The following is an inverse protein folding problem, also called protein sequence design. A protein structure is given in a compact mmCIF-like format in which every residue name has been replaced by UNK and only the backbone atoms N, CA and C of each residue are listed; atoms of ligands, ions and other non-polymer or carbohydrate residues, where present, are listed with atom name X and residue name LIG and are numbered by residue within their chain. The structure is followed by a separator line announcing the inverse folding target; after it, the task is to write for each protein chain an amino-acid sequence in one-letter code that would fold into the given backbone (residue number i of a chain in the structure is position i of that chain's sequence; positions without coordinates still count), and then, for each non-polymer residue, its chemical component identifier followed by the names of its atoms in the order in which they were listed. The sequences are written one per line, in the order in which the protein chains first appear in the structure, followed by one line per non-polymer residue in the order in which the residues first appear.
data_IF_748919311414
#
_entry.id   IF_748919311414
#
_cell.length_a   1.000
_cell.length_b   1.000
_cell.length_c   1.000
_cell.angle_alpha   90.00
_cell.angle_beta   90.00
_cell.angle_gamma   90.00
#
_symmetry.space_group_name_H-M   'P 1'
#
loop_
_entity.id
_entity.type
_entity.pdbx_description
1 polymer ?
#
# COMPACT_ATOMS: atom_id res chain seq x y z
N UNK A 1 -5.32 -13.41 17.44
CA UNK A 1 -4.08 -13.09 18.04
C UNK A 1 -3.51 -11.66 16.62
N UNK A 2 -3.06 -10.72 17.12
CA UNK A 2 -2.31 -10.06 16.51
C UNK A 2 -0.61 -10.14 16.53
N UNK A 3 -0.04 -10.12 15.26
CA UNK A 3 1.17 -10.43 15.31
C UNK A 3 2.30 -8.86 14.64
N UNK A 4 3.05 -8.36 15.05
CA UNK A 4 4.25 -7.50 14.31
C UNK A 4 4.87 -7.54 13.53
N UNK A 5 4.47 -6.56 12.47
CA UNK A 5 4.78 -6.24 10.91
C UNK A 5 5.69 -5.48 11.35
N UNK A 6 7.76 -5.31 11.27
CA UNK A 6 8.93 -4.65 11.24
C UNK A 6 8.70 -3.44 9.78
N UNK A 7 9.05 -2.59 10.73
CA UNK A 7 8.97 -0.94 9.34
C UNK A 7 9.66 -1.33 7.86
N UNK A 8 10.64 -2.54 8.02
CA UNK A 8 10.85 -3.00 6.87
C UNK A 8 9.74 -3.79 5.57
N UNK A 9 9.16 -4.64 5.98
CA UNK A 9 7.82 -5.39 6.04
C UNK A 9 6.65 -5.08 5.77
N UNK A 10 6.47 -3.75 6.23
CA UNK A 10 5.31 -2.61 6.18
C UNK A 10 5.81 -1.92 4.84
N UNK A 11 6.75 -1.90 4.36
CA UNK A 11 6.89 -1.33 2.84
C UNK A 11 6.25 -2.26 1.59
N UNK A 12 6.00 -3.66 1.84
CA UNK A 12 5.65 -4.33 0.84
C UNK A 12 3.97 -4.74 1.01
N UNK A 13 3.08 -3.78 2.22
CA UNK A 13 1.58 -4.04 2.33
C UNK A 13 1.03 -2.65 2.13
N UNK A 14 -0.36 -2.84 2.33
CA UNK A 14 -0.96 -1.68 2.44
C UNK A 14 -2.09 -1.23 3.43
N UNK A 15 -2.04 -0.50 4.55
CA UNK A 15 -3.09 -0.71 5.23
C UNK A 15 -4.54 -1.26 5.03
N UNK A 16 -4.56 -2.29 5.58
CA UNK A 16 -6.22 -2.73 5.27
C UNK A 16 -6.23 -4.38 3.85
N UNK A 17 -4.82 -4.59 3.87
CA UNK A 17 -4.64 -5.77 2.78
C UNK A 17 -4.72 -6.77 3.67
N UNK A 18 -5.40 -7.87 2.95
CA UNK A 18 -5.36 -9.19 3.32
C UNK A 18 -4.57 -9.88 2.80
N UNK A 19 -3.77 -10.53 3.70
CA UNK A 19 -2.27 -11.10 3.74
C UNK A 19 -2.53 -12.85 4.51
N UNK A 20 -1.50 -13.55 3.73
CA UNK A 20 -0.75 -14.11 3.88
C UNK A 20 0.55 -13.91 4.53
N UNK A 21 1.28 -13.91 6.01
CA UNK A 21 2.36 -14.37 6.41
C UNK A 21 3.14 -15.37 7.65
N UNK A 22 3.99 -15.47 7.43
CA UNK A 22 5.06 -16.21 7.50
C UNK A 22 5.27 -15.81 9.08
N UNK A 23 5.03 -16.60 9.87
CA UNK A 23 5.85 -15.97 11.85
C UNK A 23 6.64 -16.52 11.85
N UNK A 24 7.67 -15.28 12.68
CA UNK A 24 9.13 -15.40 13.41
C UNK A 24 9.12 -15.43 14.55
N UNK A 25 9.14 -16.56 15.04
CA UNK A 25 9.80 -16.23 16.78
C UNK A 25 11.09 -16.08 16.94
N UNK A 26 11.21 -14.73 17.08
CA UNK A 26 13.21 -14.51 17.67
C UNK A 26 12.72 -14.20 18.78
N UNK A 27 13.63 -15.42 19.68
CA UNK A 27 13.68 -14.80 21.69
C UNK A 27 12.42 -14.98 22.01
N UNK A 28 11.31 -13.96 22.08
CA UNK A 28 10.06 -14.09 22.69
C UNK A 28 9.59 -12.90 22.27
N UNK A 29 9.68 -12.96 20.62
CA UNK A 29 8.55 -11.77 20.07
C UNK A 29 8.77 -12.60 19.12
N UNK A 30 7.12 -12.66 18.59
CA UNK A 30 6.52 -13.22 17.55
C UNK A 30 6.59 -11.79 16.41
N UNK A 31 6.77 -12.09 15.27
CA UNK A 31 6.87 -11.11 14.03
C UNK A 31 6.15 -12.03 12.79
N UNK A 32 5.39 -10.91 12.17
CA UNK A 32 4.71 -11.66 10.62
C UNK A 32 5.41 -10.80 9.36
N UNK A 33 6.09 -11.69 8.59
CA UNK A 33 6.24 -11.56 7.61
C UNK A 33 5.87 -11.04 6.22
N UNK A 34 5.07 -10.96 5.59
CA UNK A 34 3.91 -10.54 4.14
C UNK A 34 4.53 -11.51 3.52
N UNK A 35 3.84 -12.66 3.05
CA UNK A 35 4.23 -13.81 2.17
C UNK A 35 3.47 -13.53 1.00
N UNK A 36 2.17 -13.81 1.00
CA UNK A 36 1.34 -13.43 -0.21
C UNK A 36 -0.08 -12.55 0.23
N UNK A 37 -0.69 -11.75 -0.99
CA UNK A 37 -1.27 -10.60 -0.81
C UNK A 37 -2.87 -11.37 -1.38
N UNK A 38 -4.03 -11.92 -0.24
CA UNK A 38 -5.36 -12.24 -0.63
C UNK A 38 -6.29 -11.34 -1.29
N UNK A 39 -6.27 -10.39 -0.91
CA UNK A 39 -6.85 -9.16 -0.76
C UNK A 39 -6.36 -7.57 -0.99
N UNK A 40 -6.36 -6.84 -2.02
CA UNK A 40 -5.66 -5.42 -1.93
C UNK A 40 -7.03 -4.83 -1.43
N UNK A 41 -6.97 -4.26 -0.31
CA UNK A 41 -7.44 -3.03 -0.06
C UNK A 41 -8.36 -1.75 -0.93
N UNK A 42 -7.35 -1.93 -1.96
CA UNK A 42 -7.51 -0.84 -3.10
C UNK A 42 -7.60 -1.31 -4.25
N UNK A 43 -8.86 -1.34 -5.19
CA UNK A 43 -8.63 -1.30 -6.38
C UNK A 43 -9.49 -0.54 -7.07
N UNK A 44 -10.54 -0.14 -6.96
CA UNK A 44 -11.02 1.61 -7.75
C UNK A 44 -10.85 2.28 -6.49
N UNK A 45 -10.60 3.87 -6.25
CA UNK A 45 -10.54 4.64 -5.51
C UNK A 45 -10.59 5.89 -6.19
N UNK A 46 -10.78 7.01 -5.25
CA UNK A 46 -10.47 8.29 -5.49
C UNK A 46 -9.42 9.03 -4.80
N UNK A 47 -8.71 10.03 -4.98
CA UNK A 47 -7.91 10.90 -4.32
C UNK A 47 -7.49 11.54 -4.82
N UNK A 48 -6.59 12.07 -4.21
CA UNK A 48 -6.02 13.93 -4.88
C UNK A 48 -4.57 13.56 -5.70
N UNK A 49 -4.85 14.28 -6.96
CA UNK A 49 -3.16 14.09 -7.55
C UNK A 49 -2.47 15.59 -7.27
N UNK A 50 -1.21 15.05 -7.22
CA UNK A 50 0.03 15.55 -6.70
C UNK A 50 1.23 15.38 -7.92
N UNK A 51 1.50 16.44 -8.17
CA UNK A 51 2.75 16.23 -9.85
C UNK A 51 4.08 17.06 -9.46
N UNK A 52 5.03 16.50 -9.21
CA UNK A 52 6.86 16.83 -9.20
C UNK A 52 7.13 16.21 -10.28
N UNK A 53 7.95 17.37 -10.97
CA UNK A 53 9.21 16.88 -11.96
C UNK A 53 8.66 16.01 -12.85
N UNK A 54 7.36 15.44 -13.89
CA UNK A 54 6.76 14.89 -14.43
C UNK A 54 6.99 14.01 -13.94
N UNK A 55 6.74 13.78 -12.51
CA UNK A 55 6.18 12.26 -12.05
C UNK A 55 4.31 13.03 -11.23
N UNK A 56 3.53 12.02 -11.18
CA UNK A 56 2.54 12.33 -11.17
C UNK A 56 2.17 11.21 -9.87
N UNK A 57 1.80 11.32 -8.62
CA UNK A 57 1.89 10.68 -8.06
C UNK A 57 -0.68 10.81 -7.51
N UNK A 58 -0.56 9.77 -6.74
CA UNK A 58 -2.25 10.57 -6.36
C UNK A 58 -2.32 9.48 -5.08
N UNK A 59 -2.60 10.21 -3.76
CA UNK A 59 -2.92 10.19 -2.79
C UNK A 59 -4.33 9.53 -2.44
N UNK A 60 -4.95 8.15 -1.87
CA UNK A 60 -5.88 7.83 -1.66
C UNK A 60 -7.10 8.83 -0.48
N UNK A 61 -8.48 9.01 -1.02
CA UNK A 61 -9.18 9.63 -0.07
C UNK A 61 -9.39 8.49 1.04
N UNK A 62 -8.53 8.44 2.08
CA UNK A 62 -9.01 7.65 3.01
C UNK A 62 -7.97 7.68 4.30
N UNK A 63 -8.66 7.75 5.58
CA UNK A 63 -7.82 8.55 6.93
C UNK A 63 -6.59 8.14 7.10
N UNK A 64 -6.66 6.47 6.98
CA UNK A 64 -5.32 5.80 7.31
C UNK A 64 -4.38 5.23 5.83
N UNK A 65 -4.99 6.22 4.75
CA UNK A 65 -3.82 6.16 3.76
C UNK A 65 -3.45 7.84 3.49
N UNK A 66 -1.73 7.70 3.61
CA UNK A 66 -1.17 8.66 3.94
C UNK A 66 0.15 8.80 2.89
N UNK A 67 0.28 7.82 2.09
CA UNK A 67 1.34 7.26 0.97
C UNK A 67 0.87 8.03 0.18
N UNK A 68 1.85 8.13 -0.53
CA UNK A 68 1.46 9.02 -2.19
C UNK A 68 1.98 7.76 -3.19
N UNK A 69 0.79 7.28 -3.92
CA UNK A 69 0.79 6.28 -4.95
C UNK A 69 1.62 6.41 -6.61
N UNK A 70 2.41 6.43 -6.73
CA UNK A 70 3.10 6.64 -8.05
C UNK A 70 1.98 6.35 -9.32
N UNK A 71 1.38 7.10 -9.81
CA UNK A 71 0.48 6.95 -10.98
C UNK A 71 0.80 7.94 -12.68
N UNK A 72 0.31 7.33 -13.86
CA UNK A 72 0.53 8.13 -14.89
C UNK A 72 -1.40 8.21 -15.75
N UNK A 73 -1.31 9.56 -16.24
CA UNK A 73 -2.56 9.97 -16.76
C UNK A 73 -2.77 8.60 -18.02
N UNK A 74 -4.13 7.62 -18.19
CA UNK A 74 -4.39 6.69 -19.48
C UNK A 74 -3.55 7.54 -20.78
N UNK A 75 -3.15 6.81 -21.95
CA UNK A 75 -2.66 7.05 -22.74
C UNK A 75 -4.11 7.25 -23.53
N UNK A 76 -4.17 8.41 -24.79
CA UNK A 76 -5.30 8.89 -25.51
C UNK A 76 -5.94 9.62 -24.70
N UNK A 77 -5.97 9.88 -23.32
CA UNK A 77 -6.87 10.85 -23.06
C UNK A 77 -6.20 12.27 -23.51
N UNK A 78 -7.46 13.22 -24.52
CA UNK A 78 -7.42 14.09 -24.88
C UNK A 78 -8.41 14.90 -24.28
N UNK A 79 -8.38 15.98 -23.63
CA UNK A 79 -9.13 17.05 -23.51
C UNK A 79 -10.03 17.54 -24.43
N UNK A 80 -11.04 17.76 -24.73
CA UNK A 80 -12.31 18.42 -25.09
C UNK A 80 -12.20 19.88 -25.25
#
# INVERSE_FOLDING_TARGET
KSYFIPPPQMKKVMHGDRIIAVIHSEKERESAEPEELVEPFLTRFVGKVQGKNDRLAIVPDHPLLKDAIPCRAARGLNHE
#
